data_IF_598482062993
#
_entry.id   IF_598482062993
#
_cell.length_a   1.000
_cell.length_b   1.000
_cell.length_c   1.000
_cell.angle_alpha   90.00
_cell.angle_beta   90.00
_cell.angle_gamma   90.00
#
_symmetry.space_group_name_H-M   'P 1'
#
loop_
_entity.id
_entity.type
_entity.pdbx_description
1 polymer ?
#
# COMPACT_ATOMS: atom_id res chain seq x y z
N UNK A 1 34.47 -6.12 4.79
CA UNK A 1 34.56 -7.61 4.59
C UNK A 1 34.47 -7.78 2.97
N UNK A 2 34.84 -8.83 2.62
CA UNK A 2 34.57 -9.32 1.20
C UNK A 2 33.39 -9.85 0.88
N UNK A 3 33.05 -8.80 -0.35
CA UNK A 3 31.72 -9.48 -0.55
C UNK A 3 31.41 -11.08 -1.03
N UNK A 4 30.59 -12.06 -0.38
CA UNK A 4 30.83 -13.33 -1.53
C UNK A 4 30.56 -13.74 -2.66
N UNK A 5 29.82 -12.47 -3.21
CA UNK A 5 29.13 -12.46 -4.20
C UNK A 5 30.53 -11.71 -5.17
N UNK A 6 29.98 -12.62 -6.45
CA UNK A 6 31.10 -11.62 -8.04
C UNK A 6 30.18 -11.47 -9.12
N UNK A 7 31.08 -10.93 -9.79
CA UNK A 7 30.16 -10.60 -10.98
C UNK A 7 29.67 -11.34 -12.06
N UNK A 8 29.97 -12.89 -12.16
CA UNK A 8 29.30 -14.18 -12.32
C UNK A 8 28.22 -14.65 -12.06
N UNK A 9 27.54 -14.29 -10.46
CA UNK A 9 26.58 -14.67 -9.78
C UNK A 9 25.65 -13.86 -10.46
N UNK A 10 23.97 -14.68 -10.34
CA UNK A 10 22.65 -14.01 -11.14
C UNK A 10 22.40 -13.53 -9.87
N UNK A 11 21.60 -12.62 -9.00
CA UNK A 11 20.89 -12.13 -8.36
C UNK A 11 19.54 -11.89 -8.87
N UNK A 12 18.67 -13.24 -7.79
CA UNK A 12 17.42 -13.10 -8.23
C UNK A 12 16.50 -12.17 -7.36
N UNK A 13 15.66 -11.63 -8.20
CA UNK A 13 14.07 -10.75 -7.69
C UNK A 13 13.54 -10.71 -8.18
N UNK A 14 12.23 -10.41 -7.08
CA UNK A 14 10.76 -10.89 -7.53
C UNK A 14 10.20 -10.15 -8.40
N UNK A 15 10.15 -8.52 -8.24
CA UNK A 15 10.04 -6.82 -8.92
C UNK A 15 10.47 -6.44 -9.60
N UNK A 16 10.22 -5.89 -10.31
CA UNK A 16 11.30 -4.49 -11.10
C UNK A 16 11.99 -3.51 -10.08
N UNK A 17 11.09 -3.30 -8.94
CA UNK A 17 11.34 -2.30 -7.92
C UNK A 17 12.72 -3.04 -6.86
N UNK A 18 12.27 -4.26 -6.60
CA UNK A 18 13.63 -4.83 -6.58
C UNK A 18 14.55 -5.38 -7.49
N UNK A 19 14.77 -5.43 -8.64
CA UNK A 19 15.56 -5.35 -9.77
C UNK A 19 16.05 -4.00 -9.78
N UNK A 20 15.41 -2.40 -9.37
CA UNK A 20 15.87 -1.43 -9.61
C UNK A 20 16.92 -0.93 -8.28
N UNK A 21 16.14 -1.48 -7.55
CA UNK A 21 16.91 -1.71 -5.87
C UNK A 21 18.38 -2.35 -6.04
N UNK A 22 18.51 -3.92 -6.43
CA UNK A 22 19.72 -4.06 -6.18
C UNK A 22 20.60 -3.50 -7.49
N UNK A 23 20.10 -2.96 -8.62
CA UNK A 23 20.79 -2.02 -9.27
C UNK A 23 21.89 -1.44 -8.59
N UNK A 24 20.68 -0.22 -7.97
CA UNK A 24 21.09 0.97 -7.28
C UNK A 24 22.40 0.84 -6.13
N UNK A 25 22.52 -0.78 -5.48
CA UNK A 25 23.16 -0.98 -4.41
C UNK A 25 24.17 -1.79 -4.95
N UNK A 26 24.23 -2.23 -6.10
CA UNK A 26 25.39 -3.22 -6.65
C UNK A 26 25.63 -2.87 -8.23
N UNK A 27 25.86 -1.64 -8.77
CA UNK A 27 25.37 -1.30 -10.16
C UNK A 27 26.48 -2.25 -11.00
N UNK A 28 27.73 -3.02 -10.40
CA UNK A 28 28.00 -4.25 -11.54
C UNK A 28 27.60 -5.51 -11.03
N UNK A 29 26.73 -5.90 -10.76
CA UNK A 29 25.76 -7.05 -10.33
C UNK A 29 24.70 -7.43 -11.37
N UNK A 30 24.50 -8.52 -12.09
CA UNK A 30 23.81 -8.96 -13.11
C UNK A 30 22.43 -9.50 -12.06
N UNK A 31 21.72 -9.01 -12.66
CA UNK A 31 20.18 -9.17 -11.87
C UNK A 31 18.95 -9.39 -12.60
N UNK A 32 18.42 -10.39 -12.17
CA UNK A 32 17.18 -11.13 -12.74
C UNK A 32 15.84 -10.59 -12.32
N UNK A 33 15.00 -10.76 -12.95
CA UNK A 33 13.54 -10.92 -12.72
C UNK A 33 12.87 -12.17 -12.62
N UNK A 34 12.67 -12.99 -11.18
CA UNK A 34 11.66 -14.38 -11.79
C UNK A 34 10.82 -13.74 -10.82
N UNK A 35 9.71 -13.17 -11.23
CA UNK A 35 8.16 -13.56 -10.33
C UNK A 35 7.78 -14.92 -10.12
N UNK A 36 6.98 -14.58 -8.53
CA UNK A 36 6.72 -15.98 -7.90
C UNK A 36 5.61 -16.41 -8.70
N UNK A 37 5.74 -17.76 -8.34
CA UNK A 37 4.23 -18.51 -9.03
C UNK A 37 3.18 -18.82 -8.16
N UNK A 38 1.82 -18.69 -8.44
CA UNK A 38 0.74 -19.27 -7.64
C UNK A 38 0.86 -21.40 -7.88
N UNK A 39 0.21 -21.79 -6.99
CA UNK A 39 0.16 -23.24 -7.44
C UNK A 39 -1.22 -23.56 -7.95
N UNK A 40 -1.37 -23.71 -9.61
CA UNK A 40 -2.15 -24.23 -10.69
C UNK A 40 -3.37 -25.34 -9.81
N UNK A 41 -2.33 -26.26 -9.00
CA UNK A 41 -3.32 -27.28 -8.58
C UNK A 41 -4.43 -27.24 -7.46
N UNK A 42 -3.50 -25.84 -6.80
CA UNK A 42 -4.71 -24.97 -5.24
C UNK A 42 -5.71 -24.27 -5.90
N UNK A 43 -5.38 -22.94 -7.01
CA UNK A 43 -5.90 -22.21 -6.86
C UNK A 43 -6.38 -21.86 -8.39
N UNK A 44 -7.65 -22.35 -8.72
CA UNK A 44 -9.04 -22.52 -9.74
C UNK A 44 -10.26 -21.42 -9.33
N UNK A 45 -10.67 -21.26 -10.26
CA UNK A 45 -12.30 -21.18 -9.99
C UNK A 45 -13.12 -21.80 -8.99
N UNK A 46 -13.93 -21.83 -8.23
CA UNK A 46 -14.88 -22.93 -7.39
C UNK A 46 -16.10 -22.83 -8.27
N UNK A 47 -17.02 -23.84 -8.17
CA UNK A 47 -18.44 -24.02 -8.33
C UNK A 47 -19.52 -23.16 -7.50
N UNK A 48 -20.57 -22.72 -8.16
CA UNK A 48 -21.33 -21.87 -7.67
C UNK A 48 -21.69 -22.51 -6.41
N UNK A 49 -21.87 -24.18 -6.11
CA UNK A 49 -22.16 -24.70 -5.20
C UNK A 49 -21.42 -24.39 -3.79
N UNK A 50 -19.76 -24.63 -4.21
CA UNK A 50 -19.17 -24.51 -3.16
C UNK A 50 -19.06 -22.70 -2.79
N UNK A 51 -19.41 -22.01 -3.81
CA UNK A 51 -19.09 -20.43 -3.53
C UNK A 51 -20.55 -20.03 -2.54
N UNK A 52 -21.22 -20.42 -2.92
CA UNK A 52 -22.41 -20.42 -2.33
C UNK A 52 -22.63 -21.47 -0.37
N UNK A 53 -21.90 -22.16 -0.47
CA UNK A 53 -21.44 -22.60 0.83
C UNK A 53 -20.44 -21.74 1.77
N UNK A 54 -19.58 -20.96 0.66
CA UNK A 54 -18.54 -20.29 2.02
C UNK A 54 -19.35 -19.09 2.21
N UNK A 55 -20.47 -18.18 1.35
CA UNK A 55 -21.32 -17.19 1.82
C UNK A 55 -22.13 -17.37 3.16
N UNK A 56 -22.67 -19.05 2.68
CA UNK A 56 -23.56 -19.60 3.78
C UNK A 56 -22.96 -19.11 5.18
N UNK A 57 -21.55 -19.87 5.50
CA UNK A 57 -20.52 -20.15 6.77
C UNK A 57 -20.02 -18.66 6.74
N UNK A 58 -19.89 -17.62 5.95
CA UNK A 58 -19.34 -16.24 6.35
C UNK A 58 -21.14 -15.32 6.87
N UNK A 59 -22.42 -16.11 6.98
CA UNK A 59 -23.56 -15.45 7.14
C UNK A 59 -23.67 -14.42 6.07
N UNK A 60 -23.19 -14.46 5.03
CA UNK A 60 -23.37 -13.71 3.37
C UNK A 60 -24.99 -13.89 2.91
N UNK A 61 -25.42 -13.10 2.54
CA UNK A 61 -26.62 -13.37 1.48
C UNK A 61 -25.98 -13.47 0.40
N UNK A 62 -26.73 -14.37 -0.78
CA UNK A 62 -26.71 -14.22 -2.30
C UNK A 62 -26.48 -13.03 -2.87
N UNK A 63 -27.26 -11.92 -2.64
CA UNK A 63 -27.39 -10.97 -3.02
C UNK A 63 -26.38 -9.56 -2.65
N UNK A 64 -25.41 -9.73 -1.44
CA UNK A 64 -24.40 -9.45 -1.01
C UNK A 64 -23.47 -8.97 -1.75
N UNK A 65 -22.76 -8.19 -1.99
CA UNK A 65 -21.23 -7.85 -2.40
C UNK A 65 -20.27 -8.34 -1.44
N UNK A 66 -18.97 -8.68 -1.82
CA UNK A 66 -17.69 -9.21 -0.88
C UNK A 66 -16.52 -8.72 -1.57
N UNK A 67 -16.35 -7.70 -0.87
CA UNK A 67 -15.08 -6.76 -1.07
C UNK A 67 -13.78 -8.26 0.11
N UNK A 68 -12.77 -8.40 -0.69
CA UNK A 68 -11.74 -9.62 0.03
C UNK A 68 -10.36 -8.96 0.32
N UNK A 69 -9.79 -8.65 1.47
CA UNK A 69 -8.68 -8.48 1.94
C UNK A 69 -8.00 -10.21 2.46
N UNK A 70 -6.93 -10.52 2.08
CA UNK A 70 -6.26 -11.50 2.17
C UNK A 70 -4.48 -11.39 2.01
N UNK A 71 -4.17 -11.68 3.42
CA UNK A 71 -2.89 -11.32 3.80
C UNK A 71 -2.58 -11.25 5.36
N UNK A 72 -1.53 -10.88 6.23
CA UNK A 72 -1.39 -10.28 7.63
C UNK A 72 -1.85 -9.74 7.77
N UNK A 73 -2.78 -9.42 8.76
CA UNK A 73 -3.16 -7.92 9.61
C UNK A 73 -2.22 -7.11 10.47
N UNK A 74 -1.42 -6.58 9.53
CA UNK A 74 -0.49 -5.59 9.99
C UNK A 74 -0.71 -4.53 9.80
N UNK A 75 -0.06 -3.56 10.79
CA UNK A 75 -0.03 -2.06 10.58
C UNK A 75 0.61 -2.02 8.90
N UNK A 76 1.66 -2.06 8.56
CA UNK A 76 2.44 -1.94 7.50
C UNK A 76 1.72 -2.39 6.32
N UNK A 77 0.73 -3.53 6.01
CA UNK A 77 -0.53 -3.05 5.44
C UNK A 77 -1.51 -3.09 5.37
N UNK A 78 -1.38 -2.06 5.68
CA UNK A 78 -2.67 -0.89 5.53
C UNK A 78 -4.16 -0.77 5.25
N UNK A 79 -4.42 -2.02 6.40
CA UNK A 79 -5.45 -2.27 6.58
C UNK A 79 -6.24 -1.53 7.54
N UNK A 80 -6.09 -0.45 7.80
CA UNK A 80 -6.73 0.74 8.29
C UNK A 80 -7.25 1.86 7.61
N UNK A 81 -6.37 2.01 6.63
CA UNK A 81 -6.38 2.63 5.30
C UNK A 81 -7.85 1.95 4.39
N UNK A 82 -7.83 0.51 4.31
CA UNK A 82 -8.76 -0.05 3.34
C UNK A 82 -10.57 0.09 4.49
N UNK A 83 -10.45 0.31 5.69
CA UNK A 83 -11.20 0.41 6.89
C UNK A 83 -12.07 1.30 6.32
N UNK A 84 -11.30 2.43 6.13
CA UNK A 84 -11.56 4.09 5.60
C UNK A 84 -12.44 4.33 4.72
N UNK A 85 -11.37 3.50 3.09
CA UNK A 85 -12.13 3.34 2.39
C UNK A 85 -13.64 2.44 1.85
N UNK A 86 -13.58 1.71 3.05
CA UNK A 86 -14.81 0.91 2.84
C UNK A 86 -15.99 1.30 3.20
N UNK A 87 -15.78 2.50 4.43
CA UNK A 87 -17.09 2.87 4.70
C UNK A 87 -17.35 3.93 4.10
N UNK A 88 -16.37 4.89 3.30
CA UNK A 88 -17.03 5.09 1.70
C UNK A 88 -17.86 4.85 0.88
N UNK A 89 -17.36 3.28 0.22
CA UNK A 89 -17.97 2.47 -0.51
C UNK A 89 -19.26 2.06 -0.24
N UNK A 90 -19.58 1.91 0.99
CA UNK A 90 -20.91 1.44 1.81
C UNK A 90 -21.64 2.89 1.63
N UNK A 91 -21.16 3.74 1.13
CA UNK A 91 -23.00 5.06 0.69
C UNK A 91 -22.76 4.66 -0.70
N UNK A 92 -22.36 4.17 -1.18
CA UNK A 92 -22.93 3.65 -2.96
C UNK A 92 -23.50 2.02 -3.23
N UNK A 93 -22.73 1.31 -2.49
CA UNK A 93 -23.05 -0.26 -2.06
C UNK A 93 -23.50 -0.40 -0.57
N UNK A 94 -24.36 0.04 0.10
CA UNK A 94 -24.47 -0.41 1.40
C UNK A 94 -24.79 -1.98 1.91
N UNK A 95 -25.08 -2.86 0.84
CA UNK A 95 -25.26 -4.79 0.61
C UNK A 95 -24.26 -4.98 0.46
N UNK A 96 -22.89 -4.57 0.60
CA UNK A 96 -20.62 -4.80 0.72
C UNK A 96 -20.85 -5.06 1.82
N UNK A 97 -19.83 -6.20 1.71
CA UNK A 97 -19.41 -6.96 2.94
C UNK A 97 -17.85 -7.15 2.36
N UNK A 98 -17.07 -7.12 3.60
CA UNK A 98 -15.50 -6.84 3.72
C UNK A 98 -15.12 -7.93 4.83
N UNK A 99 -14.37 -8.43 3.94
CA UNK A 99 -14.15 -10.00 4.50
C UNK A 99 -12.45 -9.75 4.36
N UNK A 100 -11.88 -10.43 5.28
CA UNK A 100 -10.39 -9.75 6.20
C UNK A 100 -9.48 -11.18 6.38
N UNK A 101 -9.31 -11.85 5.75
CA UNK A 101 -8.58 -12.94 5.57
C UNK A 101 -7.43 -13.72 6.18
N UNK A 102 -6.41 -13.46 7.13
CA UNK A 102 -5.11 -13.67 7.72
C UNK A 102 -4.98 -13.27 9.17
N UNK A 103 -3.66 -13.97 9.82
CA UNK A 103 -3.32 -13.51 11.37
C UNK A 103 -3.26 -12.22 11.41
N UNK A 104 -3.90 -12.02 12.35
CA UNK A 104 -3.21 -10.53 13.11
C UNK A 104 -2.03 -10.93 13.97
N UNK A 105 -1.28 -9.89 13.48
CA UNK A 105 0.31 -10.15 14.12
C UNK A 105 0.49 -8.49 14.22
N UNK A 106 1.17 -8.07 15.65
CA UNK A 106 1.55 -7.18 16.33
C UNK A 106 3.63 -7.26 15.73
N UNK A 107 3.67 -7.09 14.78
CA UNK A 107 5.10 -6.73 13.75
C UNK A 107 5.80 -5.38 14.20
N UNK A 108 6.65 -5.03 14.76
CA UNK A 108 6.79 -3.68 14.98
C UNK A 108 7.33 -3.14 13.50
N UNK A 109 7.08 -1.96 13.18
CA UNK A 109 7.82 -1.05 11.88
C UNK A 109 9.14 -0.17 12.30
N UNK A 110 9.65 -0.86 12.27
CA UNK A 110 11.09 -0.86 13.16
C UNK A 110 12.29 0.67 11.94
N UNK A 111 11.79 0.65 10.82
CA UNK A 111 12.03 1.80 10.21
C UNK A 111 11.84 3.37 10.27
N UNK A 112 10.31 3.32 11.48
CA UNK A 112 10.19 4.49 12.01
C UNK A 112 10.03 4.55 13.55
N UNK A 113 10.60 3.23 14.15
CA UNK A 113 10.48 2.94 15.55
C UNK A 113 9.40 2.50 15.72
N UNK A 114 8.32 1.98 14.93
CA UNK A 114 6.91 2.03 15.85
C UNK A 114 6.89 0.36 16.28
N UNK A 115 6.52 0.49 17.87
CA UNK A 115 6.61 -0.90 18.26
C UNK A 115 5.59 -1.84 18.21
N UNK A 116 5.23 -2.79 18.69
CA UNK A 116 4.13 -3.59 18.23
C UNK A 116 3.22 -3.02 18.98
N UNK A 117 1.88 -3.35 17.96
CA UNK A 117 0.82 -2.70 18.61
C UNK A 117 -0.52 -3.65 18.39
N UNK A 118 -1.28 -3.78 19.14
CA UNK A 118 -2.34 -4.49 19.63
C UNK A 118 -3.75 -4.11 18.67
N UNK A 119 -2.97 -4.74 16.72
CA UNK A 119 -3.73 -4.64 15.79
C UNK A 119 -5.02 -4.32 15.54
N UNK A 120 -5.46 -5.46 16.74
CA UNK A 120 -6.95 -5.88 16.37
C UNK A 120 -7.46 -4.84 17.36
N UNK A 121 -7.50 -4.38 18.42
CA UNK A 121 -7.88 -3.05 19.10
C UNK A 121 -7.91 -2.14 18.05
N UNK A 122 -6.69 -1.60 17.46
CA UNK A 122 -6.69 -0.41 17.10
C UNK A 122 -7.92 -0.86 15.94
N UNK A 123 -7.98 -1.80 14.74
CA UNK A 123 -8.71 -2.12 14.04
C UNK A 123 -10.14 -1.88 14.19
N UNK A 124 -10.53 -2.43 15.59
CA UNK A 124 -12.33 -2.47 16.31
C UNK A 124 -12.52 -1.14 16.47
N UNK A 125 -11.19 -0.38 17.06
CA UNK A 125 -11.75 1.35 17.65
C UNK A 125 -12.16 2.20 16.22
N UNK A 126 -11.22 1.93 15.20
CA UNK A 126 -11.22 2.63 13.96
C UNK A 126 -12.63 2.24 13.58
N UNK A 127 -13.07 0.88 13.37
CA UNK A 127 -14.49 0.49 12.70
C UNK A 127 -15.70 1.35 13.55
N UNK A 128 -15.46 1.58 15.23
CA UNK A 128 -16.39 1.78 15.60
C UNK A 128 -16.50 3.36 15.61
N UNK A 129 -15.32 4.24 15.41
CA UNK A 129 -15.07 5.91 15.09
C UNK A 129 -15.64 5.71 13.54
N UNK A 130 -15.70 5.50 12.41
CA UNK A 130 -16.19 4.74 11.22
C UNK A 130 -17.28 4.29 10.94
N UNK A 131 -18.47 3.73 12.26
CA UNK A 131 -19.81 3.42 12.33
C UNK A 131 -19.81 2.46 11.39
N UNK A 132 -18.69 1.54 11.54
CA UNK A 132 -18.46 0.13 10.85
C UNK A 132 -18.42 -0.99 12.28
N UNK A 133 -19.04 -2.00 12.01
CA UNK A 133 -19.62 -3.33 12.70
C UNK A 133 -19.21 -4.60 12.42
N UNK A 134 -19.87 -5.60 13.06
CA UNK A 134 -19.48 -7.22 12.55
C UNK A 134 -20.41 -7.17 11.35
N UNK A 135 -21.42 -6.40 10.79
CA UNK A 135 -22.45 -6.23 9.71
C UNK A 135 -21.98 -6.15 8.80
N UNK A 136 -21.05 -5.12 8.73
CA UNK A 136 -19.68 -4.54 7.45
C UNK A 136 -18.94 -5.32 7.07
N UNK A 137 -18.23 -5.44 8.46
CA UNK A 137 -16.99 -6.53 8.24
C UNK A 137 -16.81 -7.66 9.04
N UNK A 138 -16.16 -9.00 8.36
CA UNK A 138 -15.32 -10.27 9.07
C UNK A 138 -14.29 -10.60 9.13
N UNK A 139 -14.18 -10.35 9.92
CA UNK A 139 -12.46 -10.88 10.68
C UNK A 139 -12.50 -12.61 10.21
N UNK A 140 -12.10 -12.86 9.33
CA UNK A 140 -12.20 -14.43 8.76
C UNK A 140 -10.51 -14.94 9.70
N UNK A 141 -9.87 -14.65 9.95
CA UNK A 141 -8.53 -15.11 10.65
C UNK A 141 -7.65 -15.96 9.68
N UNK A 142 -6.77 -16.49 10.20
CA UNK A 142 -6.05 -17.71 9.45
C UNK A 142 -6.82 -18.42 8.38
N UNK A 143 -6.23 -18.71 7.46
CA UNK A 143 -6.98 -19.87 6.08
C UNK A 143 -6.22 -20.63 5.35
N UNK A 144 -6.12 -22.18 5.10
CA UNK A 144 -5.51 -23.01 4.42
C UNK A 144 -5.91 -22.34 3.60
N UNK A 145 -5.17 -22.63 2.22
CA UNK A 145 -5.02 -22.62 0.93
C UNK A 145 -6.31 -22.76 0.17
N UNK A 146 -7.33 -23.95 0.55
CA UNK A 146 -8.11 -24.59 -0.07
C UNK A 146 -9.02 -23.89 0.72
N UNK A 147 -9.13 -23.12 1.62
CA UNK A 147 -10.36 -22.27 2.15
C UNK A 147 -10.30 -20.43 1.25
N UNK A 148 -8.45 -20.47 1.14
CA UNK A 148 -8.74 -19.44 0.53
C UNK A 148 -8.86 -19.28 -1.04
N UNK A 149 -8.69 -20.35 -1.54
CA UNK A 149 -9.02 -20.49 -2.90
C UNK A 149 -10.95 -20.28 -3.18
N UNK A 150 -11.29 -20.59 -2.45
CA UNK A 150 -12.76 -20.86 -2.07
C UNK A 150 -13.63 -19.30 -1.44
N UNK A 151 -12.57 -18.46 -0.86
CA UNK A 151 -12.85 -17.70 -0.94
C UNK A 151 -12.71 -16.58 -1.81
N UNK A 152 -11.65 -16.84 -2.52
CA UNK A 152 -11.25 -15.87 -3.43
C UNK A 152 -12.10 -16.07 -4.59
N UNK A 153 -12.65 -17.23 -4.95
CA UNK A 153 -13.96 -17.83 -5.98
C UNK A 153 -15.32 -16.86 -5.68
N UNK A 154 -15.45 -16.39 -4.73
CA UNK A 154 -16.50 -15.73 -3.85
C UNK A 154 -16.42 -14.48 -3.61
N UNK A 155 -15.07 -14.18 -3.89
CA UNK A 155 -15.12 -12.34 -3.92
C UNK A 155 -15.24 -11.97 -5.02
N UNK A 156 -16.22 -10.49 -5.25
CA UNK A 156 -15.97 -9.78 -6.31
C UNK A 156 -14.97 -8.89 -6.39
N UNK A 157 -14.17 -8.84 -5.57
CA UNK A 157 -12.89 -8.01 -5.37
C UNK A 157 -11.95 -7.79 -4.35
N UNK A 158 -10.30 -8.23 -4.77
CA UNK A 158 -9.99 -8.19 -3.81
C UNK A 158 -9.22 -6.97 -3.57
N UNK A 159 -9.06 -6.52 -2.49
CA UNK A 159 -8.32 -5.61 -2.27
C UNK A 159 -7.28 -5.32 -1.54
N UNK A 160 -6.11 -4.67 -2.14
CA UNK A 160 -4.80 -4.58 -1.28
C UNK A 160 -3.89 -3.25 -1.24
N UNK A 161 -3.86 -2.67 -0.21
CA UNK A 161 -3.51 -0.74 0.04
C UNK A 161 -2.17 -0.92 0.89
N UNK A 162 -1.48 -2.36 0.21
CA UNK A 162 -0.13 -1.79 1.65
C UNK A 162 1.13 -1.04 0.54
N UNK A 163 1.74 -0.30 1.61
CA UNK A 163 2.50 0.93 0.92
C UNK A 163 3.81 0.31 1.60
N UNK A 164 4.22 -0.79 2.25
CA UNK A 164 5.30 -1.30 2.23
C UNK A 164 6.29 -2.30 1.18
N UNK A 165 7.88 -1.68 1.54
CA UNK A 165 9.02 -2.27 0.41
C UNK A 165 9.21 -4.12 0.92
N UNK A 166 8.32 -4.22 1.77
CA UNK A 166 8.25 -6.06 2.03
C UNK A 166 7.15 -6.86 0.88
N UNK A 167 6.41 -5.96 0.05
CA UNK A 167 5.47 -6.58 -0.53
C UNK A 167 6.39 -6.60 -1.82
N UNK A 168 7.01 -7.53 -2.64
CA UNK A 168 8.14 -7.30 -3.31
C UNK A 168 6.88 -8.35 -4.83
N UNK A 169 5.96 -8.98 -4.61
CA UNK A 169 5.06 -9.70 -5.38
C UNK A 169 4.19 -9.51 -5.43
N UNK A 170 3.45 -9.84 -4.31
CA UNK A 170 1.78 -10.35 -4.25
C UNK A 170 1.30 -11.15 -4.61
N UNK A 171 1.37 -11.98 -4.22
CA UNK A 171 1.35 -13.31 -4.25
C UNK A 171 -0.20 -13.98 -3.82
N UNK A 172 -0.58 -12.85 -2.98
CA UNK A 172 -2.38 -13.75 -2.60
C UNK A 172 -3.13 -12.86 -3.80
N UNK A 173 -2.93 -12.01 -4.78
CA UNK A 173 -3.15 -10.88 -6.20
C UNK A 173 -2.88 -11.79 -7.22
N UNK A 174 -2.05 -12.75 -6.92
CA UNK A 174 -1.64 -13.48 -8.61
C UNK A 174 -2.84 -14.59 -8.01
N UNK A 175 -3.13 -15.27 -6.88
CA UNK A 175 -3.79 -16.33 -5.96
C UNK A 175 -5.19 -16.17 -6.73
N UNK A 176 -5.41 -14.97 -6.41
CA UNK A 176 -6.73 -14.43 -6.36
C UNK A 176 -7.55 -14.33 -8.38
N UNK A 177 -6.17 -13.78 -8.83
CA UNK A 177 -6.71 -13.93 -10.15
C UNK A 177 -6.69 -15.27 -10.65
N UNK A 178 -6.32 -15.96 -10.57
CA UNK A 178 -6.08 -17.35 -10.63
C UNK A 178 -7.62 -18.05 -10.81
N UNK A 179 -8.25 -17.70 -9.60
CA UNK A 179 -9.59 -18.19 -9.22
C UNK A 179 -10.27 -16.95 -9.67
N UNK A 180 -10.19 -15.95 -10.76
CA UNK A 180 -10.92 -15.25 -11.55
C UNK A 180 -11.59 -13.75 -10.69
N UNK A 181 -10.85 -13.53 -9.80
CA UNK A 181 -10.74 -12.06 -8.82
C UNK A 181 -10.19 -10.66 -9.60
N UNK A 182 -10.80 -9.71 -9.69
CA UNK A 182 -10.14 -8.20 -9.98
C UNK A 182 -9.58 -7.97 -9.02
N UNK A 183 -8.29 -7.16 -9.21
CA UNK A 183 -8.00 -6.64 -8.35
C UNK A 183 -7.96 -5.00 -8.00
N UNK A 184 -7.85 -4.40 -6.42
CA UNK A 184 -7.67 -2.64 -6.79
C UNK A 184 -6.59 -3.19 -5.97
N UNK A 185 -5.41 -2.82 -6.13
CA UNK A 185 -3.87 -2.42 -5.79
C UNK A 185 -3.27 -1.50 -5.63
N UNK A 186 -2.33 -1.56 -4.68
CA UNK A 186 -1.48 -0.03 -4.52
C UNK A 186 -0.74 -0.21 -6.00
N UNK A 187 -0.11 0.88 -6.58
CA UNK A 187 0.81 0.52 -7.51
C UNK A 187 2.26 1.06 -6.34
N UNK A 188 2.37 -0.03 -5.88
CA UNK A 188 3.52 -0.47 -4.92
C UNK A 188 4.20 -1.18 -5.05
N UNK A 189 5.53 -1.99 -4.91
CA UNK A 189 5.98 -2.62 -4.74
C UNK A 189 6.02 -3.81 -6.11
N UNK A 190 5.47 -5.16 -5.59
CA UNK A 190 5.09 -6.10 -6.48
C UNK A 190 3.57 -5.81 -7.05
N UNK A 191 2.96 -5.23 -6.54
CA UNK A 191 1.67 -4.82 -7.00
C UNK A 191 1.30 -3.93 -8.56
N UNK A 192 2.32 -3.42 -8.42
CA UNK A 192 2.62 -2.57 -9.76
C UNK A 192 2.79 -3.21 -10.57
N UNK A 193 3.63 -4.47 -10.75
CA UNK A 193 3.92 -5.65 -11.84
C UNK A 193 2.49 -6.21 -11.81
N UNK A 194 2.28 -6.74 -11.11
CA UNK A 194 0.98 -8.15 -10.90
C UNK A 194 -0.50 -7.70 -11.21
N UNK A 195 -0.58 -6.59 -11.01
CA UNK A 195 -1.81 -5.61 -11.12
C UNK A 195 -1.64 -4.91 -12.10
N UNK A 196 -2.29 -4.75 -13.46
CA UNK A 196 -2.46 -4.60 -14.69
C UNK A 196 -3.95 -3.19 -14.85
N UNK A 197 -3.85 -1.64 -15.09
CA UNK A 197 -5.09 -1.34 -14.84
C UNK A 197 -6.00 -1.48 -16.17
N UNK A 198 -7.39 -2.01 -15.99
CA UNK A 198 -8.40 -2.71 -16.93
C UNK A 198 -8.21 -4.07 -17.26
N UNK A 199 -7.00 -4.50 -17.00
CA UNK A 199 -6.58 -6.07 -17.44
C UNK A 199 -7.22 -7.12 -16.45
N UNK A 200 -6.44 -6.92 -15.19
CA UNK A 200 -6.32 -7.37 -14.10
C UNK A 200 -7.60 -7.08 -12.89
N UNK A 201 -7.57 -5.95 -13.02
CA UNK A 201 -8.05 -4.98 -11.82
C UNK A 201 -8.00 -3.24 -12.29
N UNK A 202 -7.85 -2.43 -11.31
CA UNK A 202 -7.75 -1.07 -11.43
C UNK A 202 -6.39 -1.12 -10.12
N UNK A 203 -5.40 0.01 -10.53
CA UNK A 203 -4.76 0.25 -9.73
C UNK A 203 -4.52 2.14 -9.22
N UNK A 204 -4.38 2.11 -7.88
CA UNK A 204 -4.28 2.79 -6.73
C UNK A 204 -2.81 3.31 -6.76
N UNK A 205 -2.55 4.50 -7.00
CA UNK A 205 -1.53 5.45 -7.09
C UNK A 205 -1.04 5.83 -4.98
N UNK A 206 0.32 5.19 -5.64
CA UNK A 206 1.00 5.57 -4.07
C UNK A 206 2.24 5.84 -4.81
N UNK A 207 2.76 6.66 -3.49
CA UNK A 207 3.41 8.23 -4.24
C UNK A 207 4.44 8.55 -3.34
N UNK A 208 5.83 8.76 -2.92
CA UNK A 208 6.46 8.89 -2.03
C UNK A 208 7.01 10.39 -2.23
N UNK A 209 6.38 11.01 -0.76
CA UNK A 209 6.10 12.73 -0.55
C UNK A 209 7.14 13.37 0.09
N UNK A 210 7.31 14.32 0.44
CA UNK A 210 8.06 15.11 1.58
C UNK A 210 7.74 14.33 3.07
N UNK A 211 6.19 13.96 3.22
CA UNK A 211 6.00 14.06 4.40
C UNK A 211 5.50 12.00 4.55
N UNK A 212 6.40 11.32 3.55
CA UNK A 212 6.14 9.51 3.43
C UNK A 212 5.53 8.97 2.34
N UNK A 213 5.00 8.32 2.39
CA UNK A 213 4.40 7.45 1.46
C UNK A 213 2.86 7.56 1.47
N UNK A 214 2.28 8.10 0.36
CA UNK A 214 0.54 8.43 0.71
C UNK A 214 -0.13 7.44 -0.35
N UNK A 215 -1.28 7.33 -0.61
CA UNK A 215 -2.10 6.08 -0.91
C UNK A 215 -3.29 7.50 -1.85
N UNK A 216 -4.11 6.90 -2.87
CA UNK A 216 -4.66 7.73 -3.27
C UNK A 216 -6.40 7.19 -3.10
N UNK A 217 -6.76 6.89 -2.23
CA UNK A 217 -7.73 6.41 -1.11
C UNK A 217 -8.98 6.77 -1.88
N UNK A 218 -8.61 7.90 -2.47
CA UNK A 218 -10.57 8.18 -3.10
C UNK A 218 -10.63 7.31 -4.53
N UNK A 219 -9.43 7.04 -5.16
CA UNK A 219 -9.24 6.41 -6.14
C UNK A 219 -9.79 4.86 -5.88
N UNK A 220 -8.93 4.37 -4.71
CA UNK A 220 -9.31 2.94 -4.27
C UNK A 220 -11.01 2.86 -3.84
N UNK A 221 -11.61 3.75 -3.21
CA UNK A 221 -13.14 3.90 -3.35
C UNK A 221 -13.97 3.64 -4.62
N UNK A 222 -13.47 4.42 -5.28
CA UNK A 222 -14.02 4.64 -7.01
C UNK A 222 -13.56 3.46 -7.36
N UNK A 223 -12.97 2.86 -7.52
CA UNK A 223 -12.49 1.41 -8.10
C UNK A 223 -13.17 0.41 -7.32
N UNK A 224 -13.44 0.13 -6.15
CA UNK A 224 -14.44 -0.84 -5.38
C UNK A 224 -15.38 -0.44 -6.73
N UNK A 225 -16.16 0.87 -5.80
CA UNK A 225 -17.56 1.09 -6.60
C UNK A 225 -18.23 0.37 -7.49
N UNK A 226 -16.75 0.42 -8.81
CA UNK A 226 -17.20 0.53 -10.33
C UNK A 226 -16.93 -0.63 -10.26
N UNK A 227 -16.04 -1.79 -9.38
CA UNK A 227 -15.94 -3.10 -9.48
C UNK A 227 -17.26 -3.81 -9.15
N UNK A 228 -17.78 -3.63 -8.18
CA UNK A 228 -19.43 -3.83 -7.45
C UNK A 228 -20.28 -3.45 -8.32
N UNK A 229 -20.52 -2.76 -9.03
CA UNK A 229 -21.44 -1.83 -9.97
C UNK A 229 -22.10 -2.38 -11.28
N UNK A 230 -20.87 -3.23 -12.06
CA UNK A 230 -20.54 -2.81 -13.64
C UNK A 230 -20.44 -4.35 -13.86
N UNK A 231 -22.00 -4.99 -13.94
CA UNK A 231 -21.56 -6.96 -14.21
C UNK A 231 -21.78 -7.37 -15.12
N UNK A 232 -21.68 -6.50 -16.79
CA UNK A 232 -21.17 -7.10 -17.67
C UNK A 232 -19.86 -7.21 -18.37
N UNK A 233 -18.99 -5.84 -17.55
CA UNK A 233 -17.82 -5.61 -17.53
C UNK A 233 -16.86 -6.76 -16.40
N UNK A 234 -17.43 -7.25 -15.59
CA UNK A 234 -16.75 -8.27 -14.83
C UNK A 234 -16.47 -9.55 -15.22
N UNK A 235 -17.37 -10.26 -16.18
CA UNK A 235 -17.30 -11.45 -16.55
C UNK A 235 -15.55 -11.59 -17.63
N UNK A 236 -15.67 -11.01 -18.31
CA UNK A 236 -14.08 -10.88 -19.42
C UNK A 236 -13.31 -10.53 -18.38
N UNK A 237 -13.43 -9.41 -17.31
CA UNK A 237 -12.17 -9.29 -16.16
C UNK A 237 -11.70 -10.03 -15.81
N UNK A 238 -12.87 -10.82 -14.97
CA UNK A 238 -12.56 -11.95 -14.56
C UNK A 238 -11.59 -12.97 -15.36
N UNK A 239 -11.97 -13.06 -16.52
CA UNK A 239 -11.46 -14.33 -17.36
C UNK A 239 -10.08 -13.86 -18.08
N UNK A 240 -10.01 -12.17 -17.90
CA UNK A 240 -8.38 -11.54 -18.27
C UNK A 240 -8.21 -12.21 -16.81
N UNK A 241 -7.98 -12.20 -15.95
CA UNK A 241 -7.54 -12.05 -14.65
C UNK A 241 -7.01 -14.08 -14.62
N UNK A 242 -7.71 -14.58 -15.14
CA UNK A 242 -7.56 -15.64 -15.34
C UNK A 242 -6.16 -16.36 -16.01
N UNK A 243 -6.12 -15.61 -17.26
CA UNK A 243 -5.43 -15.52 -18.25
C UNK A 243 -4.31 -15.44 -18.09
N UNK A 244 -4.13 -13.62 -17.27
CA UNK A 244 -2.89 -13.16 -17.20
C UNK A 244 -2.08 -14.39 -15.47
N UNK A 245 -2.54 -14.54 -14.72
CA UNK A 245 -2.51 -15.43 -13.97
C UNK A 245 -1.84 -16.64 -14.58
N UNK A 246 -2.25 -17.49 -15.56
CA UNK A 246 -1.87 -18.79 -16.05
C UNK A 246 -0.74 -18.36 -17.16
N UNK A 247 -0.60 -17.69 -17.50
CA UNK A 247 0.48 -17.08 -19.05
C UNK A 247 1.68 -16.48 -18.23
N UNK A 248 1.36 -16.04 -17.18
CA UNK A 248 2.49 -14.87 -16.54
C UNK A 248 3.28 -16.07 -15.54
N UNK A 249 2.08 -16.56 -14.46
CA UNK A 249 2.24 -16.80 -12.94
C UNK A 249 2.23 -17.80 -12.76
N UNK A 250 2.02 -18.78 -13.30
CA UNK A 250 1.55 -20.57 -13.19
C UNK A 250 3.52 -20.84 -12.91
N UNK A 251 3.02 -22.00 -12.21
CA UNK A 251 4.10 -22.80 -11.28
C UNK A 251 5.27 -23.42 -12.79
N UNK A 252 5.22 -23.68 -14.03
CA UNK A 252 5.42 -24.19 -15.65
C UNK A 252 5.87 -22.67 -15.90
N UNK A 253 5.57 -21.76 -16.05
CA UNK A 253 6.48 -20.26 -16.08
C UNK A 253 7.52 -19.76 -15.38
N UNK A 254 7.30 -20.01 -13.87
CA UNK A 254 8.57 -19.81 -13.26
C UNK A 254 9.40 -20.84 -13.18
N UNK A 255 9.41 -21.67 -13.48
CA UNK A 255 10.12 -23.27 -13.93
C UNK A 255 10.77 -22.64 -15.02
N UNK A 256 10.53 -22.09 -16.26
CA UNK A 256 10.91 -21.55 -17.71
C UNK A 256 12.16 -20.01 -17.06
N UNK A 257 11.67 -19.63 -16.28
CA UNK A 257 12.85 -18.58 -15.90
C UNK A 257 13.72 -18.59 -14.96
N UNK A 258 13.46 -19.35 -14.11
CA UNK A 258 14.12 -20.05 -13.09
C UNK A 258 15.29 -20.60 -14.13
N UNK A 259 14.85 -21.30 -14.98
CA UNK A 259 15.87 -22.77 -16.10
C UNK A 259 16.82 -21.57 -16.73
N UNK A 260 15.96 -20.68 -16.89
CA UNK A 260 17.21 -19.21 -17.86
C UNK A 260 17.89 -18.66 -17.15
N UNK A 261 17.29 -18.06 -15.66
CA UNK A 261 18.46 -17.67 -14.79
C UNK A 261 19.29 -18.76 -14.40
N UNK A 262 19.20 -19.44 -14.30
CA UNK A 262 20.64 -20.94 -14.09
C UNK A 262 21.54 -20.74 -14.88
N UNK A 263 20.82 -20.64 -16.32
CA UNK A 263 21.40 -21.10 -17.75
C UNK A 263 22.42 -19.94 -17.56
N UNK A 264 22.08 -18.59 -17.22
CA UNK A 264 22.58 -17.48 -17.60
C UNK A 264 23.82 -17.40 -16.43
N UNK A 265 23.60 -17.93 -15.32
CA UNK A 265 24.69 -18.12 -14.09
C UNK A 265 25.91 -19.17 -14.65
N UNK A 266 25.39 -20.39 -15.15
CA UNK A 266 26.24 -20.95 -15.67
C UNK A 266 27.11 -20.06 -17.08
N UNK A 267 26.61 -19.89 -17.49
CA UNK A 267 27.46 -19.42 -18.80
C UNK A 267 27.92 -18.40 -18.26
N UNK A 268 27.57 -17.78 -17.57
CA UNK A 268 28.83 -16.20 -16.76
C UNK A 268 30.05 -16.70 -16.00
N UNK A 269 29.71 -17.78 -15.12
CA UNK A 269 30.37 -18.22 -14.73
C UNK A 269 32.17 -19.19 -15.32
N UNK A 270 31.63 -19.04 -16.65
CA UNK A 270 32.36 -19.39 -17.86
C UNK A 270 34.11 -17.94 -17.97
N UNK A 271 33.26 -16.78 -17.23
CA UNK A 271 34.32 -15.58 -17.86
C UNK A 271 34.83 -15.57 -16.37
N UNK A 272 36.06 -14.64 -17.04
CA UNK A 272 36.55 -13.76 -15.35
C UNK A 272 35.43 -13.10 -14.57
N UNK A 273 35.85 -13.30 -13.37
CA UNK A 273 34.88 -12.11 -12.32
C UNK A 273 35.68 -11.57 -11.43
N UNK A 274 35.01 -10.31 -11.07
CA UNK A 274 35.44 -9.29 -9.82
C UNK A 274 34.42 -9.53 -9.04
N UNK A 275 35.15 -8.89 -7.78
CA UNK A 275 33.91 -8.72 -6.65
C UNK A 275 32.45 -7.96 -7.10
N UNK A 276 31.33 -8.19 -6.67
CA UNK A 276 30.47 -7.09 -6.81
C UNK A 276 31.19 -5.99 -5.55
N UNK A 277 30.53 -4.75 -6.00
CA UNK A 277 31.14 -3.11 -5.61
C UNK A 277 29.76 -2.81 -5.05
N UNK A 278 29.86 -1.75 -3.98
CA UNK A 278 28.57 -1.29 -3.23
C UNK A 278 28.82 -0.35 -4.23
N UNK A 279 27.77 0.57 -4.69
CA UNK A 279 27.27 2.18 -4.85
C UNK A 279 27.55 2.89 -3.85
N UNK A 280 27.66 4.30 -3.94
CA UNK A 280 28.13 5.42 -2.90
C UNK A 280 26.90 5.69 -2.65
N UNK A 281 25.76 5.53 -2.68
CA UNK A 281 24.23 5.30 -2.11
C UNK A 281 24.15 3.73 -1.07
N UNK A 282 24.78 3.20 -1.27
CA UNK A 282 24.74 1.89 -0.59
C UNK A 282 25.47 1.92 0.22
N UNK A 283 26.73 2.42 0.38
CA UNK A 283 27.47 2.77 1.47
C UNK A 283 27.35 3.65 2.63
N UNK A 284 26.69 4.94 1.75
CA UNK A 284 25.96 6.35 2.70
C UNK A 284 24.69 5.59 3.91
N UNK A 285 23.81 4.49 2.91
CA UNK A 285 22.66 4.10 3.34
C UNK A 285 23.22 3.66 4.45
N UNK A 286 23.89 2.57 4.41
CA UNK A 286 24.46 1.32 5.67
C UNK A 286 25.02 2.06 6.69
N UNK A 287 25.78 3.26 6.69
CA UNK A 287 26.85 4.00 7.37
C UNK A 287 25.35 4.78 7.95
N UNK A 288 24.47 5.42 7.43
CA UNK A 288 23.84 6.53 7.88
C UNK A 288 22.23 5.44 8.75
N UNK A 289 21.41 4.93 7.65
CA UNK A 289 20.67 4.03 8.51
C UNK A 289 20.39 3.17 8.87
N UNK A 290 21.48 2.49 9.22
CA UNK A 290 22.13 1.11 9.61
C UNK A 290 23.08 0.83 10.67
N UNK A 291 22.68 0.68 12.17
CA UNK A 291 23.68 0.53 12.98
C UNK A 291 24.62 -0.50 12.93
N UNK A 292 26.29 -0.48 12.97
CA UNK A 292 27.38 -1.07 13.29
C UNK A 292 26.76 -2.60 13.48
N UNK A 293 27.43 -3.65 12.76
CA UNK A 293 27.59 -5.27 13.34
C UNK A 293 28.43 -5.28 14.45
N UNK A 294 27.88 -4.88 15.47
CA UNK A 294 28.62 -5.73 16.68
C UNK A 294 28.23 -6.91 17.43
N UNK A 295 28.85 -7.84 16.82
CA UNK A 295 29.13 -9.51 16.82
C UNK A 295 28.09 -10.28 17.04
N UNK A 296 28.17 -10.95 15.71
CA UNK A 296 27.06 -12.82 15.58
C UNK A 296 26.71 -13.30 17.07
N UNK A 297 25.78 -12.64 17.96
CA UNK A 297 25.27 -13.73 18.23
C UNK A 297 23.85 -14.74 17.35
N UNK A 298 23.54 -15.48 16.67
CA UNK A 298 22.78 -16.38 16.58
C UNK A 298 22.03 -16.71 17.78
N UNK A 299 20.56 -15.86 18.09
CA UNK A 299 19.50 -16.06 19.00
C UNK A 299 19.29 -14.65 19.64
N UNK A 300 19.91 -13.63 19.54
CA UNK A 300 19.00 -12.57 19.74
C UNK A 300 18.70 -11.75 18.47
N UNK A 301 16.86 -11.39 18.48
CA UNK A 301 16.51 -10.84 17.08
C UNK A 301 16.60 -9.19 18.00
N UNK A 302 17.98 -8.82 18.30
CA UNK A 302 18.18 -7.93 18.98
C UNK A 302 19.27 -6.25 18.47
N UNK A 303 17.95 -5.73 18.01
CA UNK A 303 18.14 -3.80 17.76
C UNK A 303 19.56 -3.67 16.88
N UNK A 304 18.48 -4.00 15.01
CA UNK A 304 19.20 -2.58 14.42
C UNK A 304 17.97 -2.21 14.03
N UNK A 305 17.64 -0.62 15.23
CA UNK A 305 16.98 0.13 14.68
C UNK A 305 17.68 0.90 13.37
N UNK A 306 16.52 1.23 12.39
CA UNK A 306 16.51 2.44 11.86
C UNK A 306 17.04 3.64 12.15
N UNK A 307 18.56 4.52 12.09
CA UNK A 307 18.76 5.58 12.76
C UNK A 307 17.07 6.50 12.41
N UNK A 308 16.98 7.25 13.22
CA UNK A 308 16.39 8.46 12.73
C UNK A 308 17.12 9.91 12.67
N UNK A 309 16.42 10.40 11.80
CA UNK A 309 16.85 11.68 11.15
C UNK A 309 16.72 12.41 9.60
N UNK A 310 16.60 13.49 9.48
CA UNK A 310 16.26 14.22 8.13
C UNK A 310 17.44 13.37 7.04
N UNK A 311 18.73 12.96 7.09
CA UNK A 311 19.27 12.01 6.48
C UNK A 311 19.11 10.92 5.95
N UNK A 312 18.81 10.08 7.32
CA UNK A 312 18.31 8.50 7.08
C UNK A 312 16.86 9.37 6.47
N UNK A 313 16.08 9.30 6.72
CA UNK A 313 14.56 10.17 5.68
C UNK A 313 14.85 10.31 4.29
N UNK A 314 15.66 11.19 4.29
CA UNK A 314 15.91 11.42 2.56
C UNK A 314 16.68 10.00 2.06
N UNK A 315 17.44 9.40 2.33
CA UNK A 315 17.74 7.88 2.06
C UNK A 315 17.20 7.23 2.13
N UNK A 316 15.71 6.49 2.60
CA UNK A 316 14.96 5.97 3.41
C UNK A 316 13.92 6.10 1.95
N UNK A 317 13.46 7.68 1.83
CA UNK A 317 12.98 8.00 0.43
C UNK A 317 13.50 7.61 -0.54
N UNK A 318 14.66 8.05 -0.71
CA UNK A 318 15.63 7.28 -2.33
C UNK A 318 15.71 5.72 -2.34
N UNK A 319 15.34 5.23 -1.04
CA UNK A 319 15.60 3.39 -0.93
C UNK A 319 13.98 2.95 -1.46
N UNK A 320 12.85 3.56 -1.06
CA UNK A 320 11.98 3.08 -1.09
C UNK A 320 11.22 3.71 -2.89
N UNK A 321 11.72 4.59 -3.66
CA UNK A 321 10.95 5.66 -4.52
C UNK A 321 10.68 4.57 -5.65
N UNK A 322 12.12 3.32 -5.97
CA UNK A 322 11.69 2.36 -7.07
C UNK A 322 10.43 1.45 -6.74
N UNK A 323 9.74 1.37 -5.41
CA UNK A 323 8.50 0.75 -5.02
C UNK A 323 7.65 1.43 -5.49
N UNK A 324 7.25 3.15 -5.39
CA UNK A 324 6.28 3.71 -6.18
C UNK A 324 5.93 3.58 -7.12
N UNK A 325 4.86 4.17 -7.53
CA UNK A 325 4.15 4.19 -9.14
C UNK A 325 4.78 5.36 -9.53
N UNK A 326 4.07 6.19 -10.36
CA UNK A 326 4.53 7.34 -11.08
C UNK A 326 4.51 8.58 -9.96
N UNK A 327 5.36 9.24 -10.03
CA UNK A 327 5.02 10.42 -9.03
C UNK A 327 3.99 11.32 -9.14
N UNK A 328 3.59 12.20 -8.11
CA UNK A 328 2.59 13.14 -8.39
C UNK A 328 2.43 13.74 -9.62
N UNK A 329 0.72 13.79 -10.14
CA UNK A 329 1.11 14.37 -11.69
C UNK A 329 1.04 15.71 -11.44
N UNK A 330 2.18 17.00 -12.34
CA UNK A 330 1.85 18.06 -11.92
C UNK A 330 0.59 18.24 -12.07
N UNK A 331 0.57 19.90 -11.16
CA UNK A 331 -0.54 20.55 -11.30
C UNK A 331 -1.42 20.91 -12.89
N UNK A 332 -1.88 20.29 -13.18
CA UNK A 332 -2.74 20.38 -14.37
C UNK A 332 -4.19 20.43 -14.27
N UNK A 333 -5.27 21.49 -13.77
CA UNK A 333 -6.57 21.39 -13.72
C UNK A 333 -7.33 20.65 -14.72
N UNK A 334 -8.13 20.02 -14.98
CA UNK A 334 -9.09 20.05 -15.85
C UNK A 334 -10.65 19.62 -14.93
N UNK A 335 -11.28 19.45 -15.75
CA UNK A 335 -13.00 19.74 -15.08
C UNK A 335 -13.04 17.74 -14.56
N UNK A 336 -12.15 17.21 -14.36
CA UNK A 336 -12.61 16.11 -14.22
C UNK A 336 -11.13 15.70 -13.26
N UNK A 337 -11.10 16.03 -12.65
CA UNK A 337 -9.84 16.62 -11.23
C UNK A 337 -10.83 16.37 -9.82
N UNK A 338 -10.13 16.08 -9.20
CA UNK A 338 -10.63 16.19 -7.71
C UNK A 338 -9.29 16.00 -6.86
N UNK A 339 -9.83 16.56 -5.62
CA UNK A 339 -8.09 16.60 -4.95
C UNK A 339 -9.02 16.10 -3.11
N UNK A 340 -8.09 15.34 -2.63
CA UNK A 340 -8.14 14.46 -1.65
C UNK A 340 -7.12 14.73 -0.40
N UNK A 341 -7.78 14.59 0.67
CA UNK A 341 -6.92 15.16 2.27
C UNK A 341 -6.25 13.65 1.91
N UNK A 342 -5.08 13.77 2.16
CA UNK A 342 -4.14 12.37 1.91
C UNK A 342 -4.11 11.42 3.31
N UNK A 343 -4.15 12.49 4.55
CA UNK A 343 -3.71 11.83 5.83
C UNK A 343 -4.32 13.09 6.46
N UNK A 344 -5.45 12.68 8.03
CA UNK A 344 -5.97 13.92 8.62
C UNK A 344 -4.44 14.73 9.10
N UNK A 345 -4.90 16.21 9.69
CA UNK A 345 -4.02 17.39 9.35
C UNK A 345 -4.54 18.16 10.91
N UNK A 346 -3.51 18.44 11.44
CA UNK A 346 -3.54 19.14 13.39
C UNK A 346 -2.94 20.09 13.05
N UNK A 347 -3.14 21.28 13.02
CA UNK A 347 -2.71 23.05 13.85
C UNK A 347 -2.25 22.88 15.13
N UNK A 348 -0.49 22.84 15.50
CA UNK A 348 -0.09 23.13 16.96
C UNK A 348 0.20 24.36 16.81
N UNK A 349 0.19 24.68 17.94
CA UNK A 349 0.56 25.85 19.12
C UNK A 349 1.79 27.06 17.72
N UNK A 350 2.54 26.52 17.32
CA UNK A 350 3.56 27.28 16.65
C UNK A 350 3.68 27.09 15.06
N UNK A 351 2.65 27.05 14.82
CA UNK A 351 2.02 27.19 13.29
C UNK A 351 2.82 25.91 12.50
N UNK A 352 3.06 25.02 13.28
CA UNK A 352 3.22 23.47 12.57
C UNK A 352 2.22 23.01 11.89
N UNK A 353 2.25 22.34 11.24
CA UNK A 353 1.17 20.82 11.11
C UNK A 353 1.80 19.84 11.06
N UNK A 354 0.73 19.15 11.98
CA UNK A 354 0.79 17.47 12.24
C UNK A 354 0.23 16.67 11.19
N UNK A 355 0.92 15.64 10.48
CA UNK A 355 0.52 14.73 9.76
C UNK A 355 0.11 13.41 10.44
N UNK A 356 -1.07 13.21 10.70
CA UNK A 356 -1.23 12.44 12.00
C UNK A 356 -1.68 11.06 10.66
N UNK A 357 -0.64 10.23 10.23
CA UNK A 357 -0.61 9.11 9.55
C UNK A 357 -0.27 8.26 10.46
N UNK A 358 -0.99 7.16 10.57
CA UNK A 358 -0.22 5.73 11.50
C UNK A 358 0.94 5.30 11.36
N UNK A 359 0.77 5.25 9.80
CA UNK A 359 2.62 5.04 8.94
C UNK A 359 3.59 5.95 8.99
N UNK A 360 3.19 6.74 8.21
CA UNK A 360 4.03 8.46 8.18
C UNK A 360 3.79 9.45 8.86
N UNK A 361 4.00 9.44 10.39
CA UNK A 361 3.94 10.94 11.35
C UNK A 361 4.96 11.81 10.70
N UNK A 362 4.36 13.12 10.49
CA UNK A 362 5.61 14.02 10.49
C UNK A 362 4.94 15.36 10.82
N UNK A 363 5.75 16.03 10.90
CA UNK A 363 5.58 17.37 11.49
C UNK A 363 6.40 18.73 10.45
N UNK A 364 5.81 19.38 9.85
CA UNK A 364 5.82 20.32 8.61
C UNK A 364 5.78 21.67 9.24
N UNK A 365 6.82 23.04 9.54
CA UNK A 365 6.43 24.35 9.71
C UNK A 365 6.25 24.60 8.26
N UNK A 366 4.86 25.49 8.67
CA UNK A 366 4.06 26.08 7.73
C UNK A 366 4.89 27.50 7.20
N UNK A 367 5.31 27.66 5.56
CA UNK A 367 5.70 28.80 5.38
C UNK A 367 4.58 30.12 5.60
N UNK A 368 5.30 31.57 6.45
CA UNK A 368 4.22 32.34 6.27
C UNK A 368 3.66 33.24 5.50
N UNK A 369 4.72 33.03 4.01
CA UNK A 369 3.41 33.39 3.40
C UNK A 369 2.29 32.52 2.65
N UNK A 370 2.09 31.49 2.75
CA UNK A 370 0.90 30.39 2.94
C UNK A 370 -0.05 30.09 3.93
N UNK A 371 0.36 30.46 5.19
CA UNK A 371 0.33 30.19 6.56
C UNK A 371 -1.85 30.02 6.82
N UNK A 372 -1.81 31.50 6.20
CA UNK A 372 -3.57 31.51 6.45
C UNK A 372 -3.79 30.87 5.46
N UNK A 373 -4.17 30.92 4.47
CA UNK A 373 -4.12 30.00 3.18
C UNK A 373 -4.64 28.64 3.15
N UNK A 374 -3.52 28.10 4.02
CA UNK A 374 -3.14 26.45 4.14
C UNK A 374 -3.94 26.55 5.48
N UNK A 375 -4.39 27.08 6.34
CA UNK A 375 -5.73 27.16 7.99
C UNK A 375 -6.64 26.61 7.27
N UNK A 376 -7.02 27.51 6.03
CA UNK A 376 -8.11 28.05 5.42
C UNK A 376 -8.95 26.53 4.77
N UNK A 377 -8.07 25.82 4.17
CA UNK A 377 -8.15 24.38 3.22
C UNK A 377 -8.12 23.84 4.13
N UNK A 378 -6.95 23.76 5.31
CA UNK A 378 -7.29 22.30 6.14
C UNK A 378 -8.69 22.24 6.97
N UNK A 379 -8.79 23.53 7.47
CA UNK A 379 -10.45 23.37 7.40
C UNK A 379 -11.29 22.73 6.46
N UNK A 380 -11.24 23.59 5.40
CA UNK A 380 -12.34 22.95 4.34
C UNK A 380 -12.32 21.13 4.38
N UNK A 381 -10.58 20.60 3.70
CA UNK A 381 -10.71 19.79 4.27
C UNK A 381 -11.03 18.39 4.96
N UNK A 382 -11.39 18.77 5.75
CA UNK A 382 -11.57 18.50 7.72
C UNK A 382 -12.97 18.44 7.46
N UNK A 383 -13.84 19.23 6.85
CA UNK A 383 -15.88 19.26 6.59
C UNK A 383 -15.84 18.39 5.36
N UNK A 384 -14.92 18.47 4.26
CA UNK A 384 -14.72 17.74 2.89
C UNK A 384 -13.60 17.24 2.24
N UNK A 385 -13.69 16.01 2.78
CA UNK A 385 -12.13 15.14 2.71
C UNK A 385 -11.78 15.25 0.91
N UNK A 386 -12.46 15.23 0.12
CA UNK A 386 -12.86 15.43 -1.12
C UNK A 386 -13.34 16.90 -1.84
N UNK A 387 -12.42 17.52 -2.55
CA UNK A 387 -13.06 18.53 -2.86
C UNK A 387 -13.03 18.76 -4.78
N UNK A 388 -13.99 19.00 -5.66
CA UNK A 388 -13.87 19.21 -6.99
C UNK A 388 -12.78 19.87 -7.51
N UNK A 389 -11.88 20.02 -8.11
CA UNK A 389 -11.13 21.42 -8.50
C UNK A 389 -11.85 22.52 -8.72
N UNK A 390 -12.77 22.87 -9.35
CA UNK A 390 -13.83 23.84 -9.71
C UNK A 390 -14.07 23.77 -8.42
N UNK A 391 -14.21 23.91 -7.04
CA UNK A 391 -14.72 24.21 -5.94
C UNK A 391 -13.47 25.24 -5.24
N UNK A 392 -12.22 24.72 -5.41
CA UNK A 392 -10.76 25.37 -5.25
C UNK A 392 -10.49 26.79 -5.77
N UNK A 393 -10.69 26.35 -7.18
CA UNK A 393 -10.68 27.76 -7.68
C UNK A 393 -11.39 29.51 -7.51
N UNK A 394 -13.04 28.81 -7.27
CA UNK A 394 -13.69 29.68 -6.85
C UNK A 394 -13.24 30.35 -5.21
N UNK A 395 -12.20 29.49 -4.52
CA UNK A 395 -12.57 29.67 -2.91
C UNK A 395 -11.59 30.93 -2.58
N UNK A 396 -10.13 31.41 -3.86
CA UNK A 396 -9.13 32.14 -3.18
C UNK A 396 -8.55 32.44 -4.49
N UNK A 397 -7.94 34.06 -4.22
CA UNK A 397 -6.99 34.26 -5.64
C UNK A 397 -5.58 34.49 -4.94
N UNK A 398 -5.28 33.38 -3.48
CA UNK A 398 -3.99 33.45 -2.92
C UNK A 398 -3.87 31.98 -2.85
N UNK A 399 -4.90 30.72 -2.61
CA UNK A 399 -4.46 29.31 -2.39
C UNK A 399 -3.45 28.95 -3.73
N UNK A 400 -3.14 29.23 -4.92
CA UNK A 400 -2.61 28.28 -5.44
C UNK A 400 -1.57 27.79 -5.08
N UNK A 401 -0.53 28.79 -4.47
CA UNK A 401 0.60 28.67 -4.39
C UNK A 401 0.71 27.71 -2.96
N UNK A 402 -0.27 27.88 -1.98
CA UNK A 402 -0.59 27.27 -0.57
C UNK A 402 -1.05 25.60 -1.17
N UNK A 403 -1.46 25.77 -2.05
CA UNK A 403 -2.02 24.44 -2.57
C UNK A 403 -0.81 23.47 -3.35
N UNK A 404 -0.10 24.01 -3.78
CA UNK A 404 1.17 23.85 -5.03
C UNK A 404 1.61 22.90 -3.57
N UNK A 405 2.37 23.63 -2.57
CA UNK A 405 3.04 23.60 -1.04
C UNK A 405 2.29 22.34 -0.72
N UNK A 406 1.40 22.64 -0.42
CA UNK A 406 0.50 21.73 0.08
C UNK A 406 0.59 19.84 -0.11
N UNK A 407 0.39 19.45 -1.90
CA UNK A 407 0.63 18.86 -2.77
C UNK A 407 2.14 18.49 -2.90
N UNK A 408 3.24 19.43 -2.72
CA UNK A 408 4.56 19.09 -2.57
C UNK A 408 4.73 18.33 -1.53
N UNK A 409 4.40 18.72 -0.07
CA UNK A 409 4.21 18.32 1.10
C UNK A 409 3.85 16.53 1.26
N UNK A 410 2.95 16.20 0.26
CA UNK A 410 1.77 15.66 0.41
C UNK A 410 1.13 15.39 1.15
N UNK A 411 0.71 16.70 1.74
CA UNK A 411 -0.98 16.69 2.45
C UNK A 411 -2.08 16.34 1.86
N UNK A 412 -1.79 16.64 0.62
CA UNK A 412 -3.34 16.50 -0.59
C UNK A 412 -3.41 15.86 -1.79
N UNK A 413 -3.70 14.89 -2.19
CA UNK A 413 -3.02 14.31 -3.47
C UNK A 413 -4.42 14.79 -4.73
N UNK A 414 -3.81 14.75 -5.82
CA UNK A 414 -4.26 14.85 -7.59
C UNK A 414 -5.24 13.59 -7.65
N UNK A 415 -6.31 13.27 -7.76
CA UNK A 415 -6.72 12.41 -8.56
C UNK A 415 -7.85 12.50 -9.56
N UNK A 416 -8.69 11.64 -9.87
CA UNK A 416 -9.69 11.61 -10.91
C UNK A 416 -11.38 11.48 -9.97
N UNK A 417 -11.94 12.81 -10.76
CA UNK A 417 -13.62 12.36 -10.17
C UNK A 417 -14.03 10.99 -10.96
N UNK A 418 -14.47 10.58 -9.42
CA UNK A 418 -15.32 9.15 -9.64
C UNK A 418 -16.96 9.22 -9.90
N UNK A 419 -17.51 7.72 -9.58
CA UNK A 419 -19.12 7.87 -9.77
C UNK A 419 -19.37 8.29 -8.11
N UNK A 420 -18.48 8.46 -6.93
CA UNK A 420 -19.17 8.46 -6.06
C UNK A 420 -19.11 10.15 -5.93
N UNK A 421 -20.40 10.66 -5.15
CA UNK A 421 -20.12 11.68 -4.85
C UNK A 421 -18.93 12.46 -3.56
N UNK A 422 -18.29 13.47 -4.42
CA UNK A 422 -17.26 13.94 -3.21
C UNK A 422 -17.60 15.09 -2.14
N UNK A 423 -18.83 15.54 -2.04
CA UNK A 423 -20.01 15.64 -1.48
C UNK A 423 -20.52 14.19 -0.34
N UNK A 424 -19.55 14.25 1.05
CA UNK A 424 -20.02 13.30 1.94
C UNK A 424 -19.34 11.91 2.40
N UNK A 425 -17.75 12.40 1.51
CA UNK A 425 -16.96 11.37 2.21
C UNK A 425 -16.71 11.12 3.52
N UNK A 426 -17.39 11.84 4.54
CA UNK A 426 -17.93 11.74 5.57
C UNK A 426 -16.58 12.30 6.05
N UNK A 427 -17.02 13.38 7.51
CA UNK A 427 -15.80 13.95 8.06
C UNK A 427 -15.17 12.89 9.05
N UNK A 428 -15.72 11.47 9.42
CA UNK A 428 -14.74 10.77 9.40
C UNK A 428 -13.08 10.28 8.94
N UNK A 429 -13.17 10.67 8.01
CA UNK A 429 -12.07 9.93 7.16
C UNK A 429 -11.00 11.11 7.21
N UNK A 430 -11.39 12.02 7.44
CA UNK A 430 -10.90 13.28 7.89
C UNK A 430 -10.48 13.20 9.08
N UNK A 431 -10.48 12.93 10.25
CA UNK A 431 -10.67 13.08 11.80
C UNK A 431 -9.31 12.13 11.43
N UNK A 432 -8.16 11.99 12.82
CA UNK A 432 -7.26 11.02 13.17
C UNK A 432 -8.69 9.88 14.38
N UNK A 433 -8.72 9.39 13.96
CA UNK A 433 -8.71 7.71 15.05
C UNK A 433 -7.78 7.96 16.38
N UNK A 434 -6.75 7.61 15.80
CA UNK A 434 -5.44 7.35 16.82
C UNK A 434 -4.57 8.69 16.32
N UNK A 435 -3.92 9.14 17.28
CA UNK A 435 -2.39 9.94 17.19
C UNK A 435 -1.06 9.34 17.38
N UNK A 436 -0.70 9.17 16.53
CA UNK A 436 0.52 8.97 16.96
C UNK A 436 1.39 9.97 17.35
N UNK A 437 1.77 10.15 18.57
CA UNK A 437 2.35 11.36 19.05
C UNK A 437 3.72 11.64 19.38
N UNK A 438 5.01 10.43 19.00
CA UNK A 438 6.27 11.11 18.88
C UNK A 438 6.94 9.47 18.53
N UNK A 439 7.91 9.84 17.55
CA UNK A 439 8.72 8.44 17.64
C UNK A 439 10.12 9.40 18.41
N UNK A 440 10.02 9.11 19.37
CA UNK A 440 11.36 9.60 20.53
C UNK A 440 12.70 8.88 20.36
N UNK A 441 13.54 10.14 19.75
CA UNK A 441 14.25 9.81 18.90
C UNK A 441 15.98 9.70 20.01
N UNK A 442 15.59 9.45 21.52
CA UNK A 442 16.01 9.08 22.22
C UNK A 442 15.90 7.86 23.40
N UNK A 443 14.32 8.00 23.39
CA UNK A 443 14.12 6.69 24.24
C UNK A 443 13.40 5.43 23.44
N UNK A 444 13.08 5.47 22.00
CA UNK A 444 12.41 4.82 21.42
C UNK A 444 10.99 4.40 21.27
N UNK A 445 10.28 5.08 22.19
CA UNK A 445 8.99 4.81 22.38
C UNK A 445 7.86 5.49 21.52
N UNK A 446 7.23 5.08 20.87
CA UNK A 446 6.23 5.27 19.90
C UNK A 446 4.46 4.92 20.84
N UNK A 447 4.08 6.66 21.43
CA UNK A 447 2.77 6.27 21.85
C UNK A 447 1.45 6.39 21.14
N UNK A 448 0.65 5.89 20.91
CA UNK A 448 -0.41 5.80 20.72
C UNK A 448 -1.58 6.28 21.73
N UNK A 449 -1.80 7.58 21.26
CA UNK A 449 -2.71 8.40 22.42
C UNK A 449 -4.40 8.26 21.44
N UNK A 450 -5.54 8.08 22.08
CA UNK A 450 -6.42 8.36 21.68
C UNK A 450 -6.88 9.99 21.57
N UNK A 451 -7.13 10.23 20.33
CA UNK A 451 -7.56 11.75 19.78
C UNK A 451 -8.66 11.95 20.63
N UNK A 452 -8.34 13.03 22.01
CA UNK A 452 -9.62 13.54 22.03
C UNK A 452 -10.50 14.62 21.62
N UNK A 453 -11.18 14.03 21.19
CA UNK A 453 -12.26 14.93 20.01
C UNK A 453 -13.48 14.09 20.33
#
# INVERSE_FOLDING_TARGET
ADQCFRTCDVLVANCAADVALARKFWPNATVRCVPLAYDDAIFYPEDETAQRAVRASLGIRPDEKIVLYAGRVTLEKNVHTLLKVFSVVLTAVPDARLVIAGSEDSIPFVEFGVMPLDIRRCLRRLMTHLGLDERHVIFAGHRTRDDLRALYSTAHVLVNLTLHHDENFGLAQVEAMACGVPIVGTTWGGLKDTVTQNVTGKQVPAVVTATGVKVDWWRAANSIVQLLTTDASNQQLRERCRAVARDRYSMARYGDALDEAVRDAAAAARRPSEPIRQSAFAEEFWATCIGEPQGLKLGTFGRRFYRQGPESLRLYRELITPFAGAAMDPVRPDAECAWCLAAPLVFEEDDTLSVNDPLYPFEVPVPKHVLDDVRTLVNQFTLQPVMAHGSLEAATSAAAEAFVWMQEMGLVIRTCRGTLDTAGAGRLVGAPSFEMRQIDSDTDIVWFSRSAT
#
